data_IF_212225244824
#
_entry.id   IF_212225244824
#
_cell.length_a   1.000
_cell.length_b   1.000
_cell.length_c   1.000
_cell.angle_alpha   90.00
_cell.angle_beta   90.00
_cell.angle_gamma   90.00
#
_symmetry.space_group_name_H-M   'P 1'
#
loop_
_entity.id
_entity.type
_entity.pdbx_description
1 polymer ?
#
# COMPACT_ATOMS: atom_id res chain seq x y z
N UNK A 1 -1.97 -24.98 -6.40
CA UNK A 1 -1.42 -23.47 -5.93
C UNK A 1 -2.11 -22.36 -5.42
N UNK A 2 -1.37 -21.42 -4.65
CA UNK A 2 -2.13 -20.36 -3.76
C UNK A 2 -2.78 -19.55 -4.15
N UNK A 3 -4.22 -19.51 -3.98
CA UNK A 3 -4.88 -18.45 -4.75
C UNK A 3 -4.43 -16.91 -3.98
N UNK A 4 -3.61 -16.92 -4.20
CA UNK A 4 -3.12 -15.63 -3.82
C UNK A 4 -3.98 -14.54 -4.49
N UNK A 5 -4.35 -14.12 -2.73
CA UNK A 5 -6.24 -13.09 -2.77
C UNK A 5 -5.58 -12.10 -3.56
N UNK A 6 -6.57 -11.63 -4.24
CA UNK A 6 -6.48 -10.20 -5.07
C UNK A 6 -5.92 -8.96 -4.15
N UNK A 7 -4.92 -8.92 -4.44
CA UNK A 7 -4.26 -7.66 -3.37
C UNK A 7 -5.00 -6.16 -3.08
N UNK A 8 -6.13 -6.14 -3.90
CA UNK A 8 -6.67 -5.19 -4.07
C UNK A 8 -8.52 -5.85 -3.45
N UNK A 9 -8.48 -6.77 -3.20
CA UNK A 9 -9.24 -7.18 -2.17
C UNK A 9 -9.07 -8.21 -0.83
N UNK A 10 -7.97 -7.55 -0.30
CA UNK A 10 -7.30 -8.43 0.76
C UNK A 10 -8.36 -8.37 2.03
N UNK A 11 -8.82 -8.66 2.88
CA UNK A 11 -9.67 -8.62 3.90
C UNK A 11 -8.84 -8.48 5.44
N UNK A 12 -7.46 -8.94 5.07
CA UNK A 12 -6.63 -9.15 6.43
C UNK A 12 -5.08 -8.78 5.80
N UNK A 13 -4.16 -8.39 6.44
CA UNK A 13 -2.93 -8.42 6.25
C UNK A 13 -2.10 -8.89 7.20
N UNK A 14 -1.31 -10.11 7.04
CA UNK A 14 -0.38 -10.97 7.99
C UNK A 14 -1.51 -11.13 9.54
N UNK A 15 -2.66 -11.49 9.28
CA UNK A 15 -3.61 -11.78 9.91
C UNK A 15 -4.23 -10.77 10.97
N UNK A 16 -3.97 -9.31 10.70
CA UNK A 16 -4.87 -8.44 10.97
C UNK A 16 -5.75 -7.88 9.95
N UNK A 17 -7.12 -7.63 10.40
CA UNK A 17 -7.95 -7.01 9.68
C UNK A 17 -7.56 -5.74 9.06
N UNK A 18 -8.51 -5.58 7.71
CA UNK A 18 -8.45 -4.48 6.88
C UNK A 18 -9.06 -3.15 7.37
N UNK A 19 -9.33 -2.20 8.13
CA UNK A 19 -10.34 -1.34 8.13
C UNK A 19 -10.61 -0.53 7.37
N UNK A 20 -9.96 0.22 6.78
CA UNK A 20 -10.34 0.72 5.77
C UNK A 20 -9.05 0.75 4.24
N UNK A 21 -9.75 0.34 3.14
CA UNK A 21 -9.02 0.70 1.76
C UNK A 21 -8.59 2.27 1.31
N UNK A 22 -7.19 3.13 1.67
CA UNK A 22 -7.36 4.07 1.61
C UNK A 22 -7.39 4.77 0.11
N UNK A 23 -6.64 3.76 -0.71
CA UNK A 23 -6.14 3.89 -2.15
C UNK A 23 -5.99 2.90 -3.01
N UNK A 24 -7.03 2.81 -3.87
CA UNK A 24 -6.20 1.30 -5.14
C UNK A 24 -5.44 2.08 -6.34
N UNK A 25 -4.77 1.22 -6.64
CA UNK A 25 -4.14 1.77 -7.94
C UNK A 25 -4.32 0.92 -8.91
N UNK A 26 -4.64 2.23 -10.12
CA UNK A 26 -5.46 1.91 -11.37
C UNK A 26 -4.80 1.31 -12.53
N UNK A 27 -3.49 1.18 -12.98
CA UNK A 27 -2.90 0.57 -13.37
C UNK A 27 -2.32 -0.99 -13.17
N UNK A 28 -1.79 -1.65 -12.35
CA UNK A 28 -1.82 -2.62 -11.92
C UNK A 28 -2.31 -3.29 -10.72
N UNK A 29 -2.30 -4.15 -9.93
CA UNK A 29 -2.71 -4.25 -8.63
C UNK A 29 -2.21 -4.25 -7.60
N UNK A 30 -2.64 -3.13 -7.04
CA UNK A 30 -2.38 -2.78 -5.69
C UNK A 30 -3.35 -1.97 -4.36
N UNK A 31 -3.20 -1.79 -3.50
CA UNK A 31 -3.85 -0.99 -2.44
C UNK A 31 -2.86 -0.15 -1.54
N UNK A 32 -3.50 0.97 -0.83
CA UNK A 32 -2.77 0.88 0.57
C UNK A 32 -3.76 0.96 1.73
N UNK A 33 -3.94 0.33 2.48
CA UNK A 33 -4.71 0.45 3.77
C UNK A 33 -4.69 0.21 4.72
N UNK A 34 -5.34 0.85 5.97
CA UNK A 34 -5.29 0.99 7.02
C UNK A 34 -5.85 -0.59 7.77
N UNK A 35 -5.02 -0.44 8.75
CA UNK A 35 -5.24 -2.23 9.54
C UNK A 35 -6.39 -1.69 10.74
N UNK A 36 -6.91 -2.46 11.28
CA UNK A 36 -7.32 -2.48 12.83
C UNK A 36 -6.66 -2.36 13.84
N UNK A 37 -5.03 -2.68 13.69
CA UNK A 37 -3.96 -2.49 14.84
C UNK A 37 -3.40 -0.86 14.70
N UNK A 38 -4.44 -0.03 13.50
CA UNK A 38 -3.62 1.33 13.49
C UNK A 38 -2.44 1.35 12.61
N UNK A 39 -2.02 0.38 12.24
CA UNK A 39 -0.27 0.35 11.19
C UNK A 39 -1.02 0.16 9.86
N UNK A 40 -0.75 1.18 8.78
CA UNK A 40 -0.85 0.35 7.36
C UNK A 40 0.26 -0.37 6.55
N UNK A 41 -0.68 -0.87 5.38
CA UNK A 41 0.27 -1.88 4.40
C UNK A 41 -0.28 -1.46 3.11
N UNK A 42 0.47 -1.56 2.43
CA UNK A 42 0.83 -0.98 0.67
C UNK A 42 0.45 -3.11 0.08
N UNK A 43 -0.63 -3.63 -0.14
CA UNK A 43 -0.37 -4.27 -0.65
C UNK A 43 -0.14 -4.27 -2.31
N UNK A 44 0.19 -5.43 -3.43
CA UNK A 44 -0.02 -5.62 -4.61
C UNK A 44 1.51 -6.37 -4.96
N UNK A 45 2.25 -6.10 -5.91
CA UNK A 45 3.15 -6.64 -6.66
C UNK A 45 4.53 -6.73 -5.38
N UNK A 46 4.32 -5.89 -4.21
CA UNK A 46 4.98 -5.87 -2.69
C UNK A 46 3.88 -5.61 -1.89
N UNK A 47 4.32 -6.19 -0.63
CA UNK A 47 3.83 -6.20 0.35
C UNK A 47 4.79 -5.30 1.28
N UNK A 48 4.10 -4.39 1.68
CA UNK A 48 4.72 -3.48 2.67
C UNK A 48 4.20 -2.94 4.24
N UNK A 49 4.03 -3.28 5.36
CA UNK A 49 3.63 -2.85 6.67
C UNK A 49 4.22 -2.08 7.62
N UNK A 50 4.00 -0.95 8.00
CA UNK A 50 4.07 -0.32 9.16
C UNK A 50 3.76 0.63 9.56
N UNK A 51 3.93 1.54 10.69
CA UNK A 51 3.30 2.96 10.90
C UNK A 51 3.43 4.07 9.95
N UNK A 52 2.47 5.00 9.97
CA UNK A 52 2.50 5.64 8.72
C UNK A 52 4.03 5.77 7.80
N UNK A 53 5.01 7.00 9.64
CA UNK A 53 6.58 7.01 9.25
C UNK A 53 7.08 5.98 8.17
N UNK A 54 8.08 5.02 8.80
CA UNK A 54 8.61 3.51 8.20
C UNK A 54 7.88 3.58 6.72
N UNK A 55 6.65 3.49 6.65
CA UNK A 55 6.18 3.16 5.32
C UNK A 55 6.10 4.23 4.22
N UNK A 56 5.90 5.39 4.80
CA UNK A 56 6.36 6.73 3.75
C UNK A 56 7.74 6.48 3.26
N UNK A 57 8.85 6.49 4.10
CA UNK A 57 9.92 6.55 4.14
C UNK A 57 10.54 5.67 2.59
N UNK A 58 9.44 4.17 3.00
CA UNK A 58 9.60 2.74 2.03
C UNK A 58 8.94 3.21 0.65
N UNK A 59 8.09 4.56 0.90
CA UNK A 59 7.19 4.57 -0.26
C UNK A 59 8.13 5.74 -1.35
N UNK A 60 9.06 6.63 -0.49
CA UNK A 60 9.39 7.96 -0.91
C UNK A 60 10.97 6.96 -1.74
N UNK A 61 11.41 6.09 -0.79
CA UNK A 61 12.68 5.17 -1.65
C UNK A 61 12.07 4.31 -2.95
N UNK A 62 10.85 3.59 -2.81
CA UNK A 62 10.42 3.36 -4.59
C UNK A 62 9.94 4.34 -5.42
N UNK A 63 10.12 5.59 -4.94
CA UNK A 63 9.41 6.67 -5.89
C UNK A 63 10.16 7.04 -6.80
N UNK A 64 11.90 6.91 -5.60
CA UNK A 64 13.07 7.37 -6.67
C UNK A 64 13.55 6.57 -7.36
N UNK A 65 13.17 5.28 -7.05
CA UNK A 65 13.43 4.28 -8.49
C UNK A 65 12.22 3.84 -9.56
N UNK A 66 11.21 4.56 -9.62
CA UNK A 66 10.13 3.91 -10.11
C UNK A 66 10.72 4.16 -11.46
N UNK A 67 10.15 3.83 -12.61
CA UNK A 67 10.63 3.65 -13.98
C UNK A 67 9.25 4.00 -14.89
N UNK A 68 8.43 4.27 -14.19
CA UNK A 68 7.14 4.86 -15.32
C UNK A 68 6.02 5.49 -14.25
N UNK A 69 5.71 6.49 -14.89
CA UNK A 69 4.81 7.66 -14.65
C UNK A 69 3.36 6.92 -13.76
N UNK A 70 2.84 5.75 -14.19
CA UNK A 70 2.13 5.27 -13.57
C UNK A 70 2.76 4.92 -11.69
N UNK A 71 3.73 4.30 -11.95
CA UNK A 71 4.51 4.02 -10.61
C UNK A 71 5.22 5.48 -9.68
N UNK A 72 5.37 6.33 -10.53
CA UNK A 72 5.10 7.76 -9.70
C UNK A 72 4.27 8.26 -9.37
N UNK A 73 3.17 8.33 -9.95
CA UNK A 73 1.92 8.34 -9.27
C UNK A 73 1.34 8.10 -8.13
N UNK A 74 1.73 6.06 -8.30
CA UNK A 74 1.25 5.94 -7.24
C UNK A 74 1.50 6.12 -5.82
N UNK A 75 3.14 6.16 -6.00
CA UNK A 75 3.85 6.36 -4.64
C UNK A 75 3.96 7.83 -4.28
N UNK A 76 3.42 8.37 -5.28
CA UNK A 76 3.04 9.71 -4.41
C UNK A 76 1.57 9.98 -3.63
N UNK A 77 0.38 9.07 -4.41
CA UNK A 77 -0.38 9.05 -3.49
C UNK A 77 -0.38 8.51 -2.47
N UNK A 78 0.23 7.28 -2.38
CA UNK A 78 0.89 6.84 -1.10
C UNK A 78 1.12 7.37 -0.07
N UNK A 79 2.50 8.49 -0.13
CA UNK A 79 3.02 9.25 0.30
C UNK A 79 1.81 10.19 0.97
N UNK A 80 0.81 10.92 -0.02
CA UNK A 80 0.10 12.41 0.45
C UNK A 80 -1.23 11.60 1.47
N UNK A 81 -1.24 10.34 1.03
CA UNK A 81 -2.50 9.77 2.08
C UNK A 81 -1.80 9.01 3.72
N UNK A 82 -0.63 9.29 4.04
CA UNK A 82 -0.12 8.73 4.93
C UNK A 82 0.59 10.22 5.41
N UNK A 83 0.38 10.83 4.92
CA UNK A 83 0.42 12.37 5.26
C UNK A 83 -0.54 12.88 6.33
N UNK A 84 -1.72 12.36 5.73
CA UNK A 84 -2.30 13.21 6.36
C UNK A 84 -3.79 12.01 7.85
N UNK A 85 -3.15 11.11 7.49
CA UNK A 85 -3.51 9.74 8.71
C UNK A 85 -2.68 9.99 9.97
#
# INVERSE_FOLDING_TARGET
AEADGDPQAAEAIDGVGVAVRLRTRRDVPGALLALEDGSFAVAGTILARGSAGPLQDFARRRLRTARTEGERAWWREVIGALAVG
#
